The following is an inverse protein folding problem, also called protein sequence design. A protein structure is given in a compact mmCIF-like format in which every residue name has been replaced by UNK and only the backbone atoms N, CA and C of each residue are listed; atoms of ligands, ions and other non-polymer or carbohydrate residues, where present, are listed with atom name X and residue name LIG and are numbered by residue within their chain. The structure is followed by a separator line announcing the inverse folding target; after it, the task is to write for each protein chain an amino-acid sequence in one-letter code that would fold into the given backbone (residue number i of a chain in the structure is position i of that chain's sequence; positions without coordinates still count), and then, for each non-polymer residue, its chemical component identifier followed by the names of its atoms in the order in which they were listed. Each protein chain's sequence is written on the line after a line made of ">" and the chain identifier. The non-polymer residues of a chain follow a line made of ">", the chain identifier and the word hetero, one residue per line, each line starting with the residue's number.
data_IF_072099283118
#
_entry.id   IF_072099283118
#
_cell.length_a   1.000
_cell.length_b   1.000
_cell.length_c   1.000
_cell.angle_alpha   90.00
_cell.angle_beta   90.00
_cell.angle_gamma   90.00
#
_symmetry.space_group_name_H-M   'P 1'
#
loop_
_entity.id
_entity.type
_entity.pdbx_description
1 polymer ?
#
# COMPACT_ATOMS: atom_id res chain seq x y z
N UNK A 1 -20.63 9.85 -6.02
CA UNK A 1 -21.03 9.43 -4.72
C UNK A 1 -21.46 10.55 -4.03
N UNK A 2 -21.32 12.12 -4.21
CA UNK A 2 -22.10 13.38 -3.24
C UNK A 2 -23.81 13.36 -3.25
N UNK A 3 -24.18 12.31 -3.94
CA UNK A 3 -25.94 12.24 -4.35
C UNK A 3 -26.83 11.11 -3.95
N UNK A 4 -25.67 10.37 -3.43
CA UNK A 4 -26.34 9.46 -2.98
C UNK A 4 -26.65 8.07 -3.87
N UNK A 5 -26.89 8.00 -4.95
CA UNK A 5 -27.54 7.66 -6.38
C UNK A 5 -26.46 6.47 -6.56
N UNK A 6 -27.40 4.96 -6.52
CA UNK A 6 -26.96 4.09 -6.51
C UNK A 6 -26.46 4.02 -8.16
N UNK A 7 -25.43 3.22 -8.70
CA UNK A 7 -24.75 3.13 -9.68
C UNK A 7 -24.88 1.36 -10.21
N UNK A 8 -25.11 0.93 -11.13
CA UNK A 8 -25.30 -0.70 -11.77
C UNK A 8 -24.59 -0.79 -12.80
N UNK A 9 -23.13 -1.61 -12.54
CA UNK A 9 -22.18 -1.72 -13.75
C UNK A 9 -22.64 -2.82 -14.30
N UNK A 10 -22.84 -3.06 -15.58
CA UNK A 10 -23.41 -4.61 -16.26
C UNK A 10 -22.45 -4.82 -17.18
N UNK A 11 -22.31 -5.83 -17.55
CA UNK A 11 -21.89 -6.65 -18.47
C UNK A 11 -22.22 -6.63 -19.77
N UNK A 12 -21.71 -6.01 -20.85
CA UNK A 12 -22.33 -5.41 -22.20
C UNK A 12 -23.00 -6.85 -23.02
N UNK A 13 -21.71 -7.63 -23.09
CA UNK A 13 -21.75 -8.91 -23.03
C UNK A 13 -22.87 -9.79 -22.65
N UNK A 14 -23.29 -9.36 -21.63
CA UNK A 14 -24.11 -10.39 -20.87
C UNK A 14 -25.03 -9.54 -20.08
N UNK A 15 -26.11 -8.92 -21.19
CA UNK A 15 -26.95 -7.48 -20.43
C UNK A 15 -28.01 -8.33 -19.12
N UNK A 16 -28.18 -9.22 -19.41
CA UNK A 16 -29.07 -10.23 -18.50
C UNK A 16 -28.42 -10.63 -16.81
N UNK A 17 -27.59 -10.45 -16.60
CA UNK A 17 -26.62 -10.70 -15.45
C UNK A 17 -26.82 -9.58 -14.78
N UNK A 18 -27.45 -9.75 -13.34
CA UNK A 18 -27.64 -8.45 -12.18
C UNK A 18 -26.71 -7.28 -12.36
N UNK A 19 -25.15 -7.55 -12.48
CA UNK A 19 -24.05 -6.79 -12.45
C UNK A 19 -24.12 -5.97 -11.31
N UNK A 20 -22.95 -5.56 -10.68
CA UNK A 20 -22.39 -5.26 -9.78
C UNK A 20 -23.02 -3.60 -9.47
N UNK A 21 -24.25 -3.61 -8.03
CA UNK A 21 -24.08 -2.34 -7.69
C UNK A 21 -23.20 -1.13 -6.98
N UNK A 22 -22.98 -0.83 -7.29
CA UNK A 22 -22.01 0.34 -6.45
C UNK A 22 -23.10 1.43 -5.51
N UNK A 23 -23.07 0.97 -4.23
CA UNK A 23 -23.70 1.69 -3.25
C UNK A 23 -22.74 2.59 -2.00
N UNK A 24 -23.83 3.60 -1.46
CA UNK A 24 -22.69 4.10 -0.24
C UNK A 24 -22.22 3.99 0.73
N UNK A 25 -23.07 2.48 1.01
CA UNK A 25 -23.07 1.78 2.44
C UNK A 25 -23.83 0.55 2.00
N UNK A 26 -23.02 -0.64 2.15
CA UNK A 26 -23.95 -2.57 2.70
C UNK A 26 -24.12 -2.55 3.86
N UNK A 27 -25.76 -2.58 4.34
CA UNK A 27 -26.08 -2.49 5.79
C UNK A 27 -25.59 -3.76 6.44
N UNK A 28 -25.16 -5.29 5.63
CA UNK A 28 -25.21 -6.61 6.13
C UNK A 28 -24.06 -6.60 6.02
N UNK A 29 -23.32 -7.04 7.29
CA UNK A 29 -22.50 -7.91 7.34
C UNK A 29 -21.99 -8.73 6.37
N UNK A 30 -20.58 -8.41 5.81
CA UNK A 30 -19.69 -8.92 4.60
C UNK A 30 -19.79 -10.19 4.87
N UNK A 31 -20.38 -11.06 3.80
CA UNK A 31 -20.33 -12.57 4.02
C UNK A 31 -18.63 -12.82 3.55
N UNK A 32 -17.78 -11.97 3.26
CA UNK A 32 -16.66 -12.32 2.34
C UNK A 32 -15.68 -11.56 3.38
N UNK A 33 -14.57 -11.60 4.62
CA UNK A 33 -13.67 -10.80 5.14
C UNK A 33 -12.75 -9.86 4.32
N UNK A 34 -12.48 -10.74 3.20
CA UNK A 34 -11.99 -9.03 2.33
C UNK A 34 -12.89 -8.88 0.72
N UNK A 35 -12.68 -7.26 0.56
CA UNK A 35 -13.99 -7.16 -0.63
C UNK A 35 -12.50 -7.36 -1.68
N UNK A 36 -11.59 -7.25 -1.58
CA UNK A 36 -10.63 -7.66 -3.03
C UNK A 36 -8.96 -7.15 -2.91
N UNK A 37 -8.31 -7.50 -3.38
CA UNK A 37 -7.04 -7.57 -3.72
C UNK A 37 -6.96 -6.71 -4.90
N UNK A 38 -5.93 -5.68 -4.38
CA UNK A 38 -5.84 -4.70 -5.61
C UNK A 38 -4.31 -4.38 -5.75
N UNK A 39 -3.36 -4.13 -6.37
CA UNK A 39 -1.98 -4.13 -6.64
C UNK A 39 -1.64 -3.15 -7.86
N UNK A 40 -0.34 -2.33 -7.74
CA UNK A 40 0.62 -1.62 -8.64
C UNK A 40 2.35 -2.02 -9.03
N UNK A 41 2.53 -1.61 -9.77
CA UNK A 41 4.01 -2.14 -9.71
C UNK A 41 4.76 -0.57 -9.76
N UNK A 42 6.23 -0.55 -10.00
CA UNK A 42 6.86 0.34 -10.32
C UNK A 42 7.21 1.94 -9.27
N UNK A 43 7.13 1.19 -8.11
CA UNK A 43 7.60 1.92 -6.92
C UNK A 43 8.85 1.76 -6.78
N UNK A 44 9.49 2.99 -5.97
CA UNK A 44 11.04 3.24 -5.18
C UNK A 44 10.72 3.71 -4.02
N UNK A 45 11.33 3.08 -2.93
CA UNK A 45 11.40 3.48 -1.76
C UNK A 45 12.38 4.06 -1.10
N UNK A 46 12.29 5.22 -0.34
CA UNK A 46 13.15 5.90 0.12
C UNK A 46 13.62 5.87 1.18
N UNK A 47 14.46 5.35 2.08
CA UNK A 47 14.69 5.01 3.37
C UNK A 47 15.49 6.11 4.14
N UNK A 48 14.38 7.17 4.96
CA UNK A 48 15.96 7.90 5.43
C UNK A 48 15.86 7.60 7.54
N UNK A 49 17.36 6.82 7.07
CA UNK A 49 17.71 6.83 8.64
C UNK A 49 18.54 8.29 9.92
N UNK A 50 17.56 8.55 10.70
CA UNK A 50 18.70 9.73 11.34
C UNK A 50 18.40 9.50 12.91
N UNK A 51 19.67 9.00 13.41
CA UNK A 51 19.43 9.13 15.29
C UNK A 51 18.72 10.34 15.85
N UNK A 52 17.87 9.83 16.96
CA UNK A 52 16.74 10.39 17.82
C UNK A 52 15.57 11.60 16.68
N UNK A 53 15.35 10.73 15.26
CA UNK A 53 14.04 11.29 14.84
C UNK A 53 12.96 11.65 15.05
N UNK A 54 12.70 10.95 16.05
CA UNK A 54 10.98 10.78 16.72
C UNK A 54 11.41 11.89 17.60
N UNK A 55 12.60 12.77 18.17
CA UNK A 55 12.06 13.61 19.25
C UNK A 55 12.46 14.93 18.17
N UNK A 56 12.37 15.02 16.93
CA UNK A 56 12.97 16.11 16.18
C UNK A 56 11.51 16.56 15.73
N UNK A 57 10.89 17.59 16.38
CA UNK A 57 9.96 18.23 16.36
C UNK A 57 9.65 18.69 14.25
N UNK A 58 9.17 18.31 13.86
CA UNK A 58 8.33 18.36 12.32
C UNK A 58 9.34 17.59 11.49
N UNK A 59 10.21 17.00 11.37
CA UNK A 59 10.98 16.25 10.99
C UNK A 59 9.90 15.53 9.36
N UNK A 60 8.92 14.84 9.69
CA UNK A 60 7.92 14.24 8.50
C UNK A 60 7.50 15.30 7.63
N UNK A 61 7.25 16.79 8.29
CA UNK A 61 7.00 17.85 7.54
C UNK A 61 7.64 18.50 6.57
N UNK A 62 9.35 18.20 6.93
CA UNK A 62 10.38 18.62 6.32
C UNK A 62 10.23 17.96 5.11
N UNK A 63 11.01 16.57 5.30
CA UNK A 63 11.18 15.25 4.67
C UNK A 63 9.80 15.83 3.34
N UNK A 64 8.33 15.91 3.57
CA UNK A 64 7.23 15.84 2.85
C UNK A 64 7.33 16.92 1.75
N UNK A 65 7.91 18.17 2.83
CA UNK A 65 7.93 19.36 1.39
C UNK A 65 8.55 19.36 0.04
N UNK A 66 9.94 18.16 0.84
CA UNK A 66 11.30 18.44 -0.32
C UNK A 66 10.25 17.73 -1.24
N UNK A 67 9.47 16.65 -1.40
CA UNK A 67 8.43 16.20 -2.53
C UNK A 67 8.08 17.17 -2.86
N UNK A 68 6.63 17.55 -1.99
CA UNK A 68 6.33 18.84 -2.56
C UNK A 68 6.55 19.82 -3.41
N UNK A 69 7.89 20.76 -2.93
CA UNK A 69 8.28 21.17 -3.89
C UNK A 69 8.65 20.40 -5.16
N UNK A 70 8.86 19.30 -5.19
CA UNK A 70 9.09 18.79 -6.34
C UNK A 70 8.40 17.93 -7.23
N UNK A 71 7.31 17.93 -6.95
CA UNK A 71 5.96 17.87 -7.50
C UNK A 71 5.53 15.94 -7.93
N UNK A 72 6.20 16.05 -6.15
CA UNK A 72 6.27 14.34 -6.05
C UNK A 72 5.34 14.05 -4.88
N UNK A 73 3.79 12.59 -5.64
CA UNK A 73 3.08 12.10 -4.55
C UNK A 73 3.84 11.60 -4.26
N UNK A 74 3.57 10.89 -2.80
CA UNK A 74 3.65 9.59 -2.12
C UNK A 74 2.86 8.90 -2.01
N UNK A 75 2.69 7.67 -2.16
CA UNK A 75 1.94 6.33 -1.42
C UNK A 75 1.40 6.35 -0.52
N UNK A 76 2.43 5.74 0.36
CA UNK A 76 2.98 5.42 1.69
C UNK A 76 4.03 5.83 2.08
N UNK A 77 4.22 6.48 3.72
CA UNK A 77 5.19 6.46 4.89
C UNK A 77 4.96 6.36 6.14
N UNK A 78 5.48 4.75 5.84
CA UNK A 78 5.43 4.12 7.23
C UNK A 78 7.05 4.67 7.84
N UNK A 79 6.66 4.99 9.31
CA UNK A 79 8.15 5.47 10.02
C UNK A 79 8.18 4.55 11.71
N UNK A 80 9.28 4.30 11.82
CA UNK A 80 9.80 3.97 12.66
C UNK A 80 10.15 5.00 13.74
N UNK A 81 10.77 4.52 14.82
CA UNK A 81 11.37 5.72 16.09
C UNK A 81 13.07 6.52 15.07
N UNK A 82 13.50 6.20 14.23
CA UNK A 82 15.00 6.49 14.14
C UNK A 82 14.54 6.79 12.52
N UNK A 83 13.75 5.75 11.42
CA UNK A 83 13.61 5.90 10.13
C UNK A 83 12.37 6.26 9.61
N UNK A 84 11.84 6.85 8.84
CA UNK A 84 11.16 7.22 7.82
C UNK A 84 11.48 6.48 6.35
N UNK A 85 10.43 5.93 5.60
CA UNK A 85 10.30 5.45 4.59
C UNK A 85 9.13 6.38 4.03
N UNK A 86 9.80 6.61 2.60
CA UNK A 86 8.63 7.38 1.50
C UNK A 86 8.50 6.12 0.49
N UNK A 87 7.67 6.18 -0.12
CA UNK A 87 7.20 5.15 -1.31
C UNK A 87 6.58 6.25 -2.11
N UNK A 88 7.46 6.54 -3.67
CA UNK A 88 6.49 7.24 -4.68
C UNK A 88 6.91 6.53 -5.97
N UNK A 89 6.20 7.25 -6.93
CA UNK A 89 6.20 6.28 -8.16
C UNK A 89 7.26 6.80 -8.86
N UNK A 90 8.14 5.78 -9.65
CA UNK A 90 9.49 4.98 -10.14
C UNK A 90 9.55 6.85 -11.04
N UNK A 91 8.24 6.63 -11.48
CA UNK A 91 7.88 7.55 -12.97
C UNK A 91 8.47 9.05 -13.12
N UNK A 92 8.05 9.24 -11.68
CA UNK A 92 7.45 10.86 -10.88
C UNK A 92 9.16 11.22 -10.17
N UNK A 93 9.94 10.06 -9.99
CA UNK A 93 11.08 10.22 -8.96
C UNK A 93 12.24 9.98 -10.25
N UNK A 94 12.80 9.18 -11.10
CA UNK A 94 14.04 8.99 -11.52
C UNK A 94 14.77 10.03 -12.04
N UNK A 95 13.94 11.05 -12.83
CA UNK A 95 14.59 12.41 -13.41
C UNK A 95 14.81 13.50 -12.14
N UNK A 96 14.53 12.87 -11.11
CA UNK A 96 14.46 13.99 -9.54
C UNK A 96 15.54 13.90 -8.61
N UNK A 97 15.83 12.29 -8.86
CA UNK A 97 16.64 11.86 -7.41
C UNK A 97 17.48 12.64 -7.39
N UNK A 98 18.65 12.99 -7.96
CA UNK A 98 19.30 13.60 -7.21
C UNK A 98 19.39 15.05 -6.88
N UNK A 99 18.06 15.54 -7.36
CA UNK A 99 17.65 16.99 -6.74
C UNK A 99 17.09 16.70 -5.16
N UNK A 100 16.35 15.44 -5.42
CA UNK A 100 15.28 15.12 -4.28
C UNK A 100 16.39 14.80 -2.78
N UNK A 101 17.61 13.90 -3.32
CA UNK A 101 18.34 13.60 -2.25
C UNK A 101 19.12 15.11 -1.52
N UNK A 102 19.66 15.31 -2.87
CA UNK A 102 20.66 16.95 -1.99
C UNK A 102 19.62 17.56 -1.07
N UNK A 103 18.42 17.61 -1.78
CA UNK A 103 17.32 18.80 -0.68
C UNK A 103 17.14 17.67 0.75
N UNK A 104 17.17 16.66 0.45
CA UNK A 104 17.05 15.68 1.93
C UNK A 104 18.05 16.24 2.98
N UNK A 105 18.84 15.66 2.03
CA UNK A 105 20.18 15.80 3.11
C UNK A 105 20.26 17.48 3.58
N UNK A 106 19.99 18.20 2.77
CA UNK A 106 19.86 19.87 3.63
C UNK A 106 19.02 20.09 4.68
N UNK A 107 17.66 19.29 4.22
CA UNK A 107 16.43 19.69 5.17
C UNK A 107 16.33 18.68 6.75
N UNK A 108 16.96 17.70 6.52
CA UNK A 108 17.09 17.07 7.39
C UNK A 108 18.10 16.22 8.07
N UNK A 109 18.92 16.83 7.65
CA UNK A 109 20.44 15.80 7.44
C UNK A 109 20.05 14.45 8.04
N UNK A 110 20.05 13.60 7.53
CA UNK A 110 20.34 12.16 8.26
C UNK A 110 21.45 11.75 7.79
N UNK A 111 21.30 10.48 8.73
CA UNK A 111 23.02 10.21 9.03
C UNK A 111 23.10 9.09 7.49
N UNK A 112 22.07 8.15 6.90
CA UNK A 112 21.69 7.86 5.97
C UNK A 112 20.52 8.18 4.91
N UNK A 113 20.79 8.01 3.59
CA UNK A 113 19.53 7.67 2.87
C UNK A 113 19.74 6.73 2.25
N UNK A 114 18.78 5.21 2.04
CA UNK A 114 18.88 4.45 1.01
C UNK A 114 17.29 4.87 0.30
N UNK A 115 17.69 4.22 -1.13
CA UNK A 115 17.31 4.03 -2.05
C UNK A 115 16.27 2.36 -2.84
N UNK A 116 15.20 2.08 -2.58
CA UNK A 116 15.47 0.58 -3.32
C UNK A 116 14.13 0.73 -4.50
N UNK A 117 14.62 0.37 -5.79
CA UNK A 117 13.22 0.40 -7.01
C UNK A 117 13.22 -0.83 -6.87
N UNK A 118 12.34 -1.42 -7.98
CA UNK A 118 11.97 -2.66 -8.65
C UNK A 118 11.03 -2.74 -7.42
N UNK A 119 9.80 -2.37 -6.81
CA UNK A 119 8.67 -2.29 -5.56
C UNK A 119 7.50 -2.43 -6.33
N UNK A 120 6.67 -3.59 -5.90
CA UNK A 120 5.11 -3.33 -5.79
C UNK A 120 4.76 -3.04 -4.63
N UNK A 121 3.37 -2.49 -4.95
CA UNK A 121 2.33 -2.48 -3.31
C UNK A 121 0.81 -3.53 -3.74
N UNK A 122 0.53 -4.11 -2.68
CA UNK A 122 -0.39 -4.74 -2.96
C UNK A 122 -1.09 -4.31 -1.80
N UNK A 123 -2.48 -3.98 -2.17
CA UNK A 123 -3.36 -3.62 -1.11
C UNK A 123 -4.56 -4.66 -0.96
N UNK A 124 -4.98 -5.01 0.25
CA UNK A 124 -5.68 -6.29 0.66
C UNK A 124 -7.07 -5.38 1.62
N UNK A 125 -7.91 -5.32 1.04
CA UNK A 125 -9.07 -4.16 1.22
C UNK A 125 -10.32 -5.33 1.95
N UNK A 126 -11.29 -4.90 2.88
CA UNK A 126 -12.55 -5.44 3.09
C UNK A 126 -12.83 -4.82 4.59
N UNK A 127 -13.95 -4.56 4.53
CA UNK A 127 -14.97 -3.94 5.69
C UNK A 127 -14.99 -4.83 7.04
N UNK A 128 -14.73 -6.45 6.46
CA UNK A 128 -14.88 -7.08 7.16
C UNK A 128 -13.17 -7.63 8.32
N UNK A 129 -12.43 -7.38 7.57
CA UNK A 129 -10.95 -7.09 8.36
C UNK A 129 -11.30 -6.32 9.37
N UNK A 130 -11.72 -5.55 9.76
CA UNK A 130 -12.23 -4.95 11.18
C UNK A 130 -12.27 -5.78 12.53
N UNK A 131 -11.83 -5.72 13.43
CA UNK A 131 -11.88 -6.73 14.24
C UNK A 131 -12.04 -8.07 14.16
N UNK A 132 -11.15 -8.51 12.97
CA UNK A 132 -10.97 -10.03 12.53
C UNK A 132 -9.71 -10.61 13.08
N UNK A 133 -9.44 -11.42 14.01
CA UNK A 133 -8.01 -11.29 14.61
C UNK A 133 -7.35 -12.51 13.60
N UNK A 134 -6.22 -12.82 13.46
CA UNK A 134 -5.38 -13.53 12.21
C UNK A 134 -5.43 -13.25 11.18
N UNK A 135 -6.17 -12.41 10.60
CA UNK A 135 -6.10 -12.31 9.08
C UNK A 135 -4.84 -12.00 8.96
N UNK A 136 -3.94 -11.22 9.41
CA UNK A 136 -2.77 -10.85 8.54
C UNK A 136 -1.45 -12.01 8.94
N UNK A 137 -1.89 -13.20 10.17
CA UNK A 137 -1.14 -13.71 9.99
C UNK A 137 -1.12 -15.25 9.22
N UNK A 138 -3.09 -15.22 8.75
CA UNK A 138 -3.39 -15.96 7.22
C UNK A 138 -2.29 -15.88 6.59
N UNK A 139 -2.61 -14.33 5.93
CA UNK A 139 -1.89 -13.54 4.40
C UNK A 139 -0.37 -13.98 4.57
N UNK A 140 0.48 -13.06 5.78
CA UNK A 140 1.73 -13.74 6.27
C UNK A 140 2.54 -14.80 5.83
N UNK A 141 1.41 -15.79 6.71
CA UNK A 141 1.86 -17.28 6.57
C UNK A 141 1.72 -18.16 5.38
N UNK A 142 1.02 -17.69 4.21
CA UNK A 142 0.34 -17.55 2.98
C UNK A 142 1.59 -17.58 2.20
N UNK A 143 2.43 -15.92 1.81
CA UNK A 143 3.42 -15.38 1.29
C UNK A 143 4.75 -16.09 1.83
N UNK A 144 4.62 -16.26 3.32
CA UNK A 144 6.22 -16.90 3.78
C UNK A 144 6.32 -18.19 3.13
N UNK A 145 4.97 -19.44 3.23
CA UNK A 145 5.01 -20.92 2.20
C UNK A 145 5.44 -20.35 1.26
N UNK A 146 4.73 -19.75 0.61
CA UNK A 146 5.34 -19.56 -0.92
C UNK A 146 6.98 -18.88 -1.20
N UNK A 147 7.82 -18.33 -0.28
CA UNK A 147 8.57 -18.10 -0.18
C UNK A 147 8.98 -16.16 -0.79
N UNK A 148 7.86 -15.86 -0.46
CA UNK A 148 8.03 -14.64 -0.77
C UNK A 148 8.37 -13.41 -0.23
N UNK A 149 9.34 -12.50 0.02
CA UNK A 149 9.83 -11.86 0.56
C UNK A 149 9.14 -10.86 0.61
N UNK A 150 8.53 -10.11 2.34
CA UNK A 150 7.94 -8.91 2.66
C UNK A 150 9.13 -7.82 2.45
N UNK A 151 8.97 -6.57 1.96
CA UNK A 151 9.64 -5.20 2.21
C UNK A 151 8.81 -4.44 2.98
N UNK A 152 7.69 -4.54 3.32
CA UNK A 152 6.94 -3.47 3.56
C UNK A 152 5.52 -3.52 4.32
N UNK A 153 5.04 -3.63 5.44
CA UNK A 153 3.75 -4.10 5.87
C UNK A 153 2.97 -2.57 6.04
N UNK A 154 1.87 -2.23 5.86
CA UNK A 154 1.37 -1.18 6.34
C UNK A 154 -0.18 -1.41 6.64
N UNK A 155 -0.89 -0.78 8.05
CA UNK A 155 -1.84 -1.36 8.71
C UNK A 155 -2.38 0.08 9.17
N UNK A 156 -3.09 0.82 8.86
CA UNK A 156 -3.74 1.64 9.44
C UNK A 156 -4.57 0.95 10.96
N UNK A 157 -5.14 2.19 12.05
CA UNK A 157 -5.68 1.93 12.54
C UNK A 157 -7.79 1.62 12.58
N UNK A 158 -8.05 2.07 11.04
CA UNK A 158 -8.99 1.65 10.26
C UNK A 158 -9.20 0.21 10.57
N UNK A 159 -8.35 -0.62 10.43
CA UNK A 159 -8.20 -1.86 9.74
C UNK A 159 -8.69 -2.11 8.62
N UNK A 160 -9.18 -1.56 7.90
CA UNK A 160 -10.08 -1.53 6.31
C UNK A 160 -8.83 -2.42 5.21
N UNK A 161 -8.05 -2.04 5.84
CA UNK A 161 -6.83 -2.60 4.56
C UNK A 161 -5.53 -2.86 5.30
N UNK A 162 -4.36 -3.40 4.31
CA UNK A 162 -3.31 -4.26 4.77
C UNK A 162 -2.53 -3.84 3.30
N UNK A 163 -1.79 -2.93 3.33
CA UNK A 163 -0.79 -3.00 2.72
C UNK A 163 0.95 -3.60 2.67
N UNK A 164 0.85 -4.14 1.69
CA UNK A 164 2.16 -4.93 1.61
C UNK A 164 3.05 -4.63 -0.04
N UNK A 165 3.99 -4.62 0.49
CA UNK A 165 5.00 -4.15 -0.41
C UNK A 165 5.89 -5.54 -0.86
N UNK A 166 6.34 -5.63 -2.13
CA UNK A 166 6.99 -6.71 -2.50
C UNK A 166 7.86 -6.32 -3.64
N UNK A 167 9.40 -7.46 -4.12
CA UNK A 167 9.72 -7.00 -5.60
C UNK A 167 8.53 -7.12 -6.66
N UNK A 168 9.08 -6.48 -7.46
CA UNK A 168 7.97 -6.61 -8.96
C UNK A 168 7.95 -8.25 -9.18
N UNK A 169 8.81 -8.85 -9.64
CA UNK A 169 9.30 -10.23 -9.98
C UNK A 169 8.02 -10.88 -8.78
N UNK A 170 7.77 -10.83 -7.64
CA UNK A 170 6.79 -11.59 -6.86
C UNK A 170 5.66 -11.20 -6.40
N UNK A 171 5.24 -9.86 -7.80
CA UNK A 171 3.86 -9.32 -7.36
C UNK A 171 2.75 -9.99 -8.08
N UNK A 172 2.78 -11.00 -9.28
CA UNK A 172 1.74 -11.67 -9.85
C UNK A 172 1.53 -12.64 -8.64
N UNK A 173 2.68 -13.93 -8.30
CA UNK A 173 2.40 -14.48 -7.17
C UNK A 173 1.86 -14.35 -5.86
N UNK A 174 2.29 -13.09 -5.31
CA UNK A 174 2.11 -12.55 -4.24
C UNK A 174 0.22 -12.06 -4.09
N UNK A 175 -0.34 -11.56 -4.92
CA UNK A 175 -1.90 -11.45 -5.02
C UNK A 175 -2.38 -12.89 -5.31
N UNK A 176 -1.73 -13.74 -6.01
CA UNK A 176 -2.95 -15.00 -6.20
C UNK A 176 -2.46 -16.24 -5.38
N UNK A 177 -1.35 -15.81 -4.48
CA UNK A 177 -1.42 -16.62 -3.07
C UNK A 177 -1.84 -15.65 -1.86
N UNK A 178 -2.18 -14.67 -2.02
CA UNK A 178 -3.42 -13.83 -0.90
C UNK A 178 -4.74 -14.15 -1.25
N UNK A 179 -4.82 -13.89 -2.50
CA UNK A 179 -6.63 -14.66 -3.26
C UNK A 179 -6.98 -15.93 -2.67
N UNK A 180 -5.90 -17.07 -3.14
CA UNK A 180 -5.72 -18.46 -2.59
C UNK A 180 -6.38 -18.90 -0.94
N UNK A 181 -6.11 -17.75 -0.15
CA UNK A 181 -6.35 -17.48 1.43
C UNK A 181 -7.82 -17.26 1.54
N UNK A 182 -8.63 -16.78 0.48
CA UNK A 182 -10.20 -16.06 1.29
C UNK A 182 -10.96 -17.12 -0.03
N UNK A 183 -10.55 -17.22 -0.72
CA UNK A 183 -11.01 -18.06 -2.15
C UNK A 183 -10.85 -19.22 -1.91
N UNK A 184 -11.04 -20.51 -1.29
CA UNK A 184 -10.54 -21.37 -1.45
C UNK A 184 -11.46 -22.28 -2.92
N UNK A 185 -10.16 -22.86 -3.39
CA UNK A 185 -10.90 -23.97 -4.47
C UNK A 185 -11.72 -24.61 -4.52
N UNK A 186 -12.54 -24.56 -4.92
CA UNK A 186 -13.79 -25.51 -4.78
C UNK A 186 -13.42 -26.64 -5.77
N UNK A 187 -12.81 -27.65 -5.24
CA UNK A 187 -11.75 -28.30 -5.93
C UNK A 187 -12.96 -29.64 -5.70
#
# INVERSE_FOLDING_TARGET
>A
RKEGIPINIRNTNAPQDKGTMIVETTCNKPDCIITGIAGKKGFVSITIDKDMMNSEIGFGRKVLQVFEDNGISFEHMPSGIDTMTVFVHQDEFVEKEQKVLAQLHRAVNPDSIELESDLSLIAVVGRGMRNNSGLAANIFSALAKAKINIKMIDQGSSELNIIIGVRNRYFEDAIKTIYDVFVPNNK
#
